data_IF_545490222422
#
_entry.id   IF_545490222422
#
_cell.length_a   1.000
_cell.length_b   1.000
_cell.length_c   1.000
_cell.angle_alpha   90.00
_cell.angle_beta   90.00
_cell.angle_gamma   90.00
#
_symmetry.space_group_name_H-M   'P 1'
#
loop_
_entity.id
_entity.type
_entity.pdbx_description
1 polymer ?
#
# COMPACT_ATOMS: atom_id res chain seq x y z
N UNK A 1 -30.36 15.06 22.28
CA UNK A 1 -29.45 14.49 20.79
C UNK A 1 -28.72 15.60 20.44
N UNK A 2 -28.20 16.65 20.50
CA UNK A 2 -27.61 18.01 20.13
C UNK A 2 -26.84 17.69 21.56
N UNK A 3 -26.69 17.73 22.76
CA UNK A 3 -26.20 17.83 23.92
C UNK A 3 -25.23 16.54 23.63
N UNK A 4 -25.45 15.41 23.51
CA UNK A 4 -24.95 14.71 23.68
C UNK A 4 -23.82 14.32 22.65
N UNK A 5 -24.42 14.76 21.54
CA UNK A 5 -22.82 14.67 20.52
C UNK A 5 -21.53 15.61 20.37
N UNK A 6 -22.41 17.13 20.76
CA UNK A 6 -21.73 17.86 21.68
C UNK A 6 -20.99 17.37 22.56
N UNK A 7 -21.48 16.74 23.45
CA UNK A 7 -20.54 15.69 24.50
C UNK A 7 -19.57 14.92 24.11
N UNK A 8 -20.17 13.82 23.20
CA UNK A 8 -19.09 13.07 22.47
C UNK A 8 -18.03 13.33 21.96
N UNK A 9 -17.98 14.23 21.00
CA UNK A 9 -16.96 15.22 19.69
C UNK A 9 -16.14 15.92 20.88
N UNK A 10 -16.59 16.27 21.90
CA UNK A 10 -15.31 17.09 22.58
C UNK A 10 -15.09 15.87 23.76
N UNK A 11 -15.09 14.84 23.73
CA UNK A 11 -14.58 13.86 24.67
C UNK A 11 -13.32 13.32 23.91
N UNK A 12 -13.98 13.07 22.28
CA UNK A 12 -13.43 12.69 21.05
C UNK A 12 -12.04 13.53 21.32
N UNK A 13 -12.01 15.50 21.31
CA UNK A 13 -11.21 16.36 20.93
C UNK A 13 -9.75 15.89 21.87
N UNK A 14 -10.25 15.41 22.73
CA UNK A 14 -9.19 15.21 23.83
C UNK A 14 -8.70 13.44 23.33
N UNK A 15 -7.04 13.83 22.76
CA UNK A 15 -6.46 12.29 23.01
C UNK A 15 -5.99 11.49 23.42
N UNK A 16 -6.32 11.82 25.29
CA UNK A 16 -6.44 10.89 25.73
C UNK A 16 -7.37 10.26 26.31
N UNK A 17 -8.54 11.07 26.32
CA UNK A 17 -9.90 9.94 26.46
C UNK A 17 -10.22 9.57 25.07
N UNK A 18 -10.14 9.56 23.50
CA UNK A 18 -9.87 9.23 22.33
C UNK A 18 -8.91 7.93 22.26
N UNK A 19 -8.14 8.09 22.54
CA UNK A 19 -7.44 6.76 22.69
C UNK A 19 -7.04 5.77 23.73
N UNK A 20 -8.06 6.16 24.83
CA UNK A 20 -8.40 5.44 26.00
C UNK A 20 -9.40 3.70 25.51
N UNK A 21 -8.57 2.71 25.72
CA UNK A 21 -9.29 1.47 25.44
C UNK A 21 -11.25 1.71 25.80
N UNK A 22 -11.10 1.87 27.04
CA UNK A 22 -12.92 1.22 26.71
C UNK A 22 -13.58 2.60 26.04
N UNK A 23 -12.92 3.73 25.89
CA UNK A 23 -13.63 4.92 24.80
C UNK A 23 -13.74 3.92 23.66
N UNK A 24 -12.46 3.77 22.68
CA UNK A 24 -12.46 3.41 21.43
C UNK A 24 -13.48 2.44 21.52
N UNK A 25 -13.46 1.03 22.18
CA UNK A 25 -14.07 -0.13 22.58
C UNK A 25 -16.00 0.28 22.28
N UNK A 26 -16.41 1.23 23.57
CA UNK A 26 -17.68 2.08 23.26
C UNK A 26 -17.90 2.23 22.08
N UNK A 27 -17.56 3.21 21.78
CA UNK A 27 -17.21 3.69 20.38
C UNK A 27 -17.72 3.27 19.31
N UNK A 28 -16.72 1.95 19.22
CA UNK A 28 -16.37 0.85 18.10
C UNK A 28 -15.24 1.90 17.07
N UNK A 29 -14.21 2.51 16.98
CA UNK A 29 -13.38 3.27 16.96
C UNK A 29 -11.94 3.00 17.04
N UNK A 30 -11.32 3.14 15.82
CA UNK A 30 -9.71 3.08 16.34
C UNK A 30 -9.10 4.10 15.68
N UNK A 31 -7.76 3.81 16.01
CA UNK A 31 -7.28 5.26 15.36
C UNK A 31 -7.20 5.61 13.90
N UNK A 32 -7.14 4.23 13.02
CA UNK A 32 -7.88 4.66 11.62
C UNK A 32 -9.47 5.48 11.61
N UNK A 33 -10.05 5.47 11.95
CA UNK A 33 -11.59 5.96 12.20
C UNK A 33 -11.11 7.82 12.34
N UNK A 34 -10.43 8.05 12.71
CA UNK A 34 -9.64 9.45 12.48
C UNK A 34 -9.15 10.00 11.49
N UNK A 35 -8.57 9.30 10.31
CA UNK A 35 -7.50 9.93 9.34
C UNK A 35 -8.84 9.83 8.10
N UNK A 36 -8.85 11.48 8.05
CA UNK A 36 -9.68 11.77 6.95
C UNK A 36 -9.73 10.96 5.50
N UNK A 37 -8.33 10.77 5.00
CA UNK A 37 -7.84 10.11 3.99
C UNK A 37 -7.48 8.76 3.77
N UNK A 38 -8.17 8.04 4.81
CA UNK A 38 -9.11 6.50 5.06
C UNK A 38 -10.51 6.44 4.52
N UNK A 39 -10.95 7.97 3.89
CA UNK A 39 -12.21 7.59 3.70
C UNK A 39 -13.53 7.20 5.28
N UNK A 40 -14.49 7.27 4.78
CA UNK A 40 -16.08 7.09 5.95
C UNK A 40 -15.22 6.05 6.91
N UNK A 41 -15.91 6.63 7.97
CA UNK A 41 -15.97 5.56 9.67
C UNK A 41 -16.91 4.36 9.20
N UNK A 42 -16.09 3.12 8.81
CA UNK A 42 -16.60 2.00 8.71
C UNK A 42 -17.12 1.48 9.80
N UNK A 43 -18.04 0.17 10.02
CA UNK A 43 -17.83 -0.80 10.90
C UNK A 43 -16.51 -1.30 11.57
N UNK A 44 -16.00 -1.37 12.57
CA UNK A 44 -15.57 -1.58 13.53
C UNK A 44 -15.44 -2.38 14.50
N UNK A 45 -14.46 -3.20 15.28
CA UNK A 45 -14.65 -3.78 16.69
C UNK A 45 -14.10 -5.22 16.96
N UNK A 46 -14.11 -6.10 17.04
CA UNK A 46 -13.55 -7.03 18.12
C UNK A 46 -13.84 -8.49 17.34
N UNK A 47 -12.75 -9.23 17.02
CA UNK A 47 -12.72 -10.58 16.50
C UNK A 47 -12.22 -11.66 16.70
N UNK A 48 -12.37 -12.68 16.55
CA UNK A 48 -11.16 -13.95 16.49
C UNK A 48 -10.94 -14.07 15.22
N UNK A 49 -9.52 -13.87 15.04
CA UNK A 49 -9.05 -14.39 13.57
C UNK A 49 -8.10 -15.97 13.97
N UNK A 50 -8.13 -16.37 13.04
CA UNK A 50 -7.41 -18.08 13.28
C UNK A 50 -5.88 -17.65 12.13
N UNK A 51 -5.14 -17.30 13.04
CA UNK A 51 -3.52 -17.67 12.87
C UNK A 51 -3.33 -18.45 11.28
N UNK A 52 -2.34 -18.70 10.68
CA UNK A 52 -2.21 -18.63 9.15
C UNK A 52 -3.45 -17.72 8.46
N UNK A 53 -2.98 -17.15 7.53
CA UNK A 53 -3.85 -16.61 6.45
C UNK A 53 -3.72 -17.41 5.41
N UNK A 54 -3.79 -18.29 4.97
CA UNK A 54 -3.64 -18.87 3.63
C UNK A 54 -3.66 -18.16 2.38
N UNK A 55 -2.73 -18.80 1.14
CA UNK A 55 -3.01 -18.31 -0.59
C UNK A 55 -4.55 -18.87 -0.72
N UNK A 56 -5.10 -17.88 -1.63
CA UNK A 56 -6.31 -18.72 -1.98
C UNK A 56 -6.15 -20.01 -2.90
N UNK A 57 -6.05 -21.43 -2.77
CA UNK A 57 -5.74 -22.77 -3.12
C UNK A 57 -4.49 -23.25 -2.88
N UNK A 58 -3.85 -22.26 -1.63
CA UNK A 58 -2.78 -23.02 -0.55
C UNK A 58 -3.49 -24.14 0.33
N UNK A 59 -3.97 -25.57 -0.08
CA UNK A 59 -3.90 -26.47 0.55
C UNK A 59 -2.89 -27.23 1.49
N UNK A 60 -1.93 -26.63 2.08
CA UNK A 60 -1.39 -27.57 2.79
C UNK A 60 -1.33 -27.82 4.45
N UNK A 61 -1.18 -28.86 5.19
CA UNK A 61 -1.47 -28.95 5.99
C UNK A 61 -0.06 -29.24 6.94
N UNK A 62 0.78 -28.47 7.55
CA UNK A 62 1.87 -27.89 7.88
C UNK A 62 1.52 -28.89 9.25
N UNK A 63 0.97 -30.55 9.51
CA UNK A 63 1.27 -31.41 10.62
C UNK A 63 3.03 -31.58 10.75
N UNK A 64 3.66 -31.13 11.10
CA UNK A 64 5.43 -31.49 11.55
C UNK A 64 6.19 -30.99 9.93
N UNK A 65 5.91 -30.24 8.72
CA UNK A 65 6.89 -30.48 7.47
C UNK A 65 7.21 -31.87 6.89
N UNK A 66 6.14 -32.79 7.11
CA UNK A 66 6.59 -34.02 6.46
C UNK A 66 5.45 -34.28 4.82
N UNK A 67 4.74 -33.52 4.83
CA UNK A 67 3.49 -33.73 3.50
C UNK A 67 3.87 -32.76 3.03
N UNK A 68 4.02 -32.27 2.16
CA UNK A 68 3.88 -31.34 0.62
C UNK A 68 2.96 -32.12 -0.11
N UNK A 69 2.90 -32.95 -0.38
CA UNK A 69 2.03 -34.00 -1.51
C UNK A 69 0.60 -33.91 -1.11
N UNK A 70 -0.42 -33.35 -1.84
CA UNK A 70 -1.72 -33.28 -2.04
C UNK A 70 -2.49 -34.49 -2.11
N UNK A 71 -2.43 -35.17 -0.63
CA UNK A 71 -3.41 -36.31 -0.63
C UNK A 71 -4.26 -36.13 0.35
N UNK A 72 -4.92 -35.55 0.62
CA UNK A 72 -6.38 -35.18 1.41
C UNK A 72 -7.24 -33.81 1.49
N UNK A 73 -7.72 -33.90 -0.11
CA UNK A 73 -9.11 -33.17 -0.43
C UNK A 73 -10.36 -33.18 0.64
N UNK A 74 -10.34 -34.48 1.86
CA UNK A 74 -11.37 -34.62 3.01
C UNK A 74 -10.74 -34.03 4.39
N UNK A 75 -9.21 -33.91 4.09
CA UNK A 75 -8.78 -33.02 5.83
C UNK A 75 -8.76 -31.92 5.20
N UNK A 76 -9.22 -31.05 4.98
CA UNK A 76 -9.36 -29.46 5.00
C UNK A 76 -9.94 -29.07 6.00
N UNK A 77 -11.40 -29.68 6.86
CA UNK A 77 -11.81 -29.41 7.47
C UNK A 77 -11.29 -29.67 9.15
N UNK A 78 -10.70 -31.16 9.11
CA UNK A 78 -10.67 -31.34 10.23
C UNK A 78 -9.36 -31.10 10.28
N UNK A 79 -7.94 -31.24 9.84
CA UNK A 79 -6.60 -30.71 9.99
C UNK A 79 -6.82 -29.05 10.23
N UNK A 80 -7.36 -28.60 9.81
CA UNK A 80 -7.53 -27.03 10.16
C UNK A 80 -8.33 -26.62 11.69
N UNK A 81 -9.30 -27.41 11.76
CA UNK A 81 -9.05 -27.00 13.26
C UNK A 81 -8.17 -27.52 14.24
N UNK A 82 -7.17 -28.19 14.02
CA UNK A 82 -6.65 -28.52 15.18
C UNK A 82 -5.07 -27.80 15.30
N UNK A 83 -5.32 -26.98 13.81
CA UNK A 83 -3.27 -26.46 13.67
C UNK A 83 -3.79 -24.85 13.56
N UNK A 84 -4.69 -24.68 14.17
CA UNK A 84 -5.44 -23.01 13.65
C UNK A 84 -5.39 -22.42 15.20
N UNK A 85 -4.54 -21.99 15.48
CA UNK A 85 -4.94 -20.93 17.40
C UNK A 85 -5.53 -19.36 16.83
N UNK A 86 -6.47 -19.38 17.20
CA UNK A 86 -7.49 -18.02 17.79
C UNK A 86 -6.91 -16.42 18.24
N UNK A 87 -6.89 -15.50 17.49
CA UNK A 87 -6.16 -14.22 18.67
C UNK A 87 -7.15 -13.00 17.86
N UNK A 88 -7.63 -12.48 19.11
CA UNK A 88 -8.26 -11.53 18.76
C UNK A 88 -7.36 -10.39 18.18
N UNK A 89 -8.29 -9.40 17.10
CA UNK A 89 -7.96 -8.37 16.00
C UNK A 89 -9.32 -7.86 16.28
N UNK A 90 -8.75 -6.64 16.25
CA UNK A 90 -10.00 -5.39 15.79
C UNK A 90 -10.14 -5.10 14.18
N UNK A 91 -11.01 -5.41 13.87
CA UNK A 91 -11.24 -5.61 12.35
C UNK A 91 -12.12 -3.82 12.22
N UNK A 92 -11.64 -3.84 10.60
CA UNK A 92 -12.15 -2.71 10.09
C UNK A 92 -12.61 -2.34 8.88
N UNK A 93 -13.32 -2.26 8.27
CA UNK A 93 -13.97 -2.53 6.60
C UNK A 93 -14.31 -0.68 6.74
N UNK A 94 -13.62 -0.34 5.54
CA UNK A 94 -13.73 0.92 4.72
C UNK A 94 -14.24 0.62 3.38
N UNK A 95 -14.05 1.63 2.69
CA UNK A 95 -14.66 1.63 1.20
C UNK A 95 -14.06 0.49 0.28
N UNK A 96 -12.65 0.95 0.37
CA UNK A 96 -12.05 0.22 -0.65
C UNK A 96 -11.19 -1.55 -0.45
N UNK A 97 -11.15 -1.42 1.28
CA UNK A 97 -9.90 -2.17 2.05
C UNK A 97 -11.06 -2.87 3.27
N UNK A 98 -10.29 -3.77 3.71
CA UNK A 98 -10.81 -4.25 5.32
C UNK A 98 -9.14 -4.19 5.82
N UNK A 99 -9.22 -3.83 6.87
CA UNK A 99 -8.26 -4.40 7.84
C UNK A 99 -8.21 -4.41 8.97
N UNK A 100 -6.70 -5.71 9.88
CA UNK A 100 -7.34 -6.17 11.33
C UNK A 100 -5.71 -5.61 11.71
N UNK A 101 -5.78 -4.72 13.21
CA UNK A 101 -4.84 -4.31 14.07
C UNK A 101 -5.07 -5.31 15.38
N UNK A 102 -3.88 -5.26 16.16
CA UNK A 102 -3.56 -5.66 17.07
C UNK A 102 -4.13 -4.57 17.99
N UNK A 103 -5.03 -5.20 19.03
CA UNK A 103 -5.77 -4.38 19.64
C UNK A 103 -4.76 -3.98 20.94
N UNK A 104 -3.54 -4.52 21.44
CA UNK A 104 -2.35 -3.69 22.35
C UNK A 104 -2.07 -2.83 22.10
N UNK A 105 -1.48 -2.67 20.42
CA UNK A 105 -0.42 -1.40 20.54
C UNK A 105 -1.04 -1.24 18.80
N UNK A 106 -2.44 -0.87 18.13
CA UNK A 106 -2.81 -0.92 17.15
C UNK A 106 -2.10 -0.75 16.22
N UNK A 107 -0.77 -1.79 15.97
CA UNK A 107 -0.46 -2.21 14.91
C UNK A 107 -1.03 -2.79 13.54
N UNK A 108 -1.24 -2.22 12.78
CA UNK A 108 -1.61 -3.15 11.79
C UNK A 108 -0.95 -4.06 11.28
N UNK A 109 -1.97 -5.46 11.16
CA UNK A 109 -1.38 -6.65 10.81
C UNK A 109 -1.51 -7.05 9.41
N UNK A 110 -2.39 -6.21 8.97
CA UNK A 110 -2.81 -7.00 7.18
C UNK A 110 -4.12 -5.96 6.84
N UNK A 111 -3.36 -5.41 5.27
CA UNK A 111 -4.54 -4.69 4.62
C UNK A 111 -5.22 -5.70 3.67
N UNK A 112 -7.09 -5.93 3.64
CA UNK A 112 -7.21 -6.75 2.16
C UNK A 112 -8.00 -6.03 1.70
N UNK A 113 -7.34 -5.66 0.16
CA UNK A 113 -7.70 -4.57 -0.46
C UNK A 113 -8.94 -5.46 -1.30
N UNK A 114 -10.52 -4.52 -1.63
CA UNK A 114 -11.64 -5.14 -2.42
C UNK A 114 -10.84 -4.81 -3.82
N UNK A 115 -11.05 -6.87 -4.67
CA UNK A 115 -10.40 -6.82 -5.79
C UNK A 115 -11.69 -7.44 -6.24
N UNK A 116 -11.64 -8.21 -7.60
CA UNK A 116 -12.70 -8.72 -8.47
C UNK A 116 -12.62 -10.63 -7.75
N UNK A 117 -11.81 -10.79 -7.04
CA UNK A 117 -12.08 -11.75 -6.43
C UNK A 117 -12.58 -11.75 -5.12
N UNK A 118 -12.93 -10.75 -4.55
CA UNK A 118 -13.37 -9.96 -3.15
C UNK A 118 -14.64 -10.97 -2.66
N UNK A 119 -14.57 -11.84 -2.05
CA UNK A 119 -16.03 -12.68 -1.52
C UNK A 119 -15.96 -12.62 0.14
N UNK A 120 -16.86 -12.25 0.73
CA UNK A 120 -17.58 -13.01 2.22
C UNK A 120 -18.59 -13.83 2.17
N UNK A 121 -18.82 -14.95 2.94
CA UNK A 121 -19.67 -16.19 3.14
C UNK A 121 -19.56 -16.34 4.91
N UNK A 122 -20.45 -16.83 5.55
CA UNK A 122 -20.90 -17.16 6.68
C UNK A 122 -21.83 -18.29 6.75
N UNK A 123 -21.42 -18.75 7.87
CA UNK A 123 -22.16 -19.88 8.67
C UNK A 123 -21.82 -21.56 8.61
N UNK A 124 -21.88 -22.69 9.10
CA UNK A 124 -21.27 -23.69 9.41
C UNK A 124 -21.04 -24.46 7.73
N UNK A 125 -21.58 -24.13 7.13
CA UNK A 125 -20.75 -25.15 6.08
C UNK A 125 -20.20 -24.33 4.99
N UNK A 126 -20.16 -22.97 5.14
CA UNK A 126 -18.77 -22.22 4.68
C UNK A 126 -17.37 -22.20 5.50
N UNK A 127 -17.65 -21.76 6.85
CA UNK A 127 -16.91 -21.75 7.85
C UNK A 127 -16.49 -23.04 8.52
N UNK A 128 -17.31 -23.64 8.95
CA UNK A 128 -17.61 -25.21 10.00
C UNK A 128 -17.91 -24.15 11.32
N UNK A 129 -18.12 -22.92 11.61
CA UNK A 129 -18.78 -22.57 12.82
C UNK A 129 -19.65 -22.04 12.60
N UNK A 130 -20.84 -21.59 13.82
CA UNK A 130 -22.34 -20.79 13.30
C UNK A 130 -21.80 -19.77 13.67
N UNK A 131 -21.00 -19.02 14.14
CA UNK A 131 -20.57 -17.65 14.06
C UNK A 131 -19.19 -17.32 13.33
N UNK A 132 -19.26 -17.89 12.31
CA UNK A 132 -17.84 -18.29 11.50
C UNK A 132 -17.98 -17.63 10.18
N UNK A 133 -16.93 -16.01 9.81
CA UNK A 133 -16.79 -15.61 8.63
C UNK A 133 -15.78 -15.73 8.05
N UNK A 134 -16.16 -16.19 6.71
CA UNK A 134 -14.76 -16.65 5.52
C UNK A 134 -14.93 -15.28 4.64
N UNK A 135 -13.56 -14.96 4.64
CA UNK A 135 -13.16 -13.76 3.57
C UNK A 135 -12.39 -14.06 2.80
N UNK A 136 -12.02 -14.15 1.98
CA UNK A 136 -11.09 -13.65 0.48
C UNK A 136 -11.17 -12.92 -0.43
N UNK A 137 -9.79 -12.93 -1.46
CA UNK A 137 -9.79 -12.11 -2.57
C UNK A 137 -8.53 -13.28 -2.90
N UNK A 138 -8.31 -12.39 -3.98
CA UNK A 138 -6.86 -12.97 -5.12
C UNK A 138 -5.33 -12.91 -4.20
N UNK A 139 -5.64 -12.39 -3.09
CA UNK A 139 -4.27 -12.26 -2.34
C UNK A 139 -4.24 -13.19 -1.23
N UNK A 140 -5.44 -13.65 -0.75
CA UNK A 140 -5.13 -13.59 0.72
C UNK A 140 -6.80 -14.63 1.09
N UNK A 141 -6.70 -15.25 2.16
CA UNK A 141 -7.61 -15.93 2.28
C UNK A 141 -8.14 -15.61 3.84
N UNK A 142 -9.07 -15.08 4.75
CA UNK A 142 -8.95 -14.93 6.21
C UNK A 142 -10.32 -16.01 6.79
N UNK A 143 -10.17 -16.14 7.79
CA UNK A 143 -11.23 -17.23 8.67
C UNK A 143 -11.36 -16.29 9.96
N UNK A 144 -12.79 -15.86 10.55
CA UNK A 144 -12.84 -15.16 11.81
C UNK A 144 -14.19 -15.51 12.49
N UNK A 145 -14.34 -15.49 13.62
CA UNK A 145 -15.15 -15.61 14.35
C UNK A 145 -15.87 -14.75 15.47
N UNK A 146 -16.86 -14.33 14.82
CA UNK A 146 -17.78 -12.90 15.82
C UNK A 146 -18.27 -13.94 17.26
N UNK A 147 -17.84 -12.89 18.49
CA UNK A 147 -18.75 -13.06 19.36
C UNK A 147 -19.93 -13.75 19.47
N UNK A 148 -21.59 -13.91 18.86
CA UNK A 148 -22.90 -14.41 18.18
C UNK A 148 -23.26 -14.64 16.78
N UNK A 149 -23.90 -15.23 16.56
CA UNK A 149 -24.08 -15.38 15.15
C UNK A 149 -25.10 -14.15 14.56
N UNK A 150 -25.72 -13.58 15.97
CA UNK A 150 -26.01 -12.21 14.98
C UNK A 150 -24.89 -10.83 14.32
N UNK A 151 -24.00 -10.87 15.47
CA UNK A 151 -22.56 -10.37 14.89
C UNK A 151 -22.19 -10.68 13.67
N UNK A 152 -22.15 -12.07 13.21
CA UNK A 152 -21.89 -12.58 12.14
C UNK A 152 -22.76 -11.94 11.08
N UNK A 153 -23.97 -11.97 10.78
CA UNK A 153 -24.60 -11.66 10.06
C UNK A 153 -24.83 -9.95 9.96
N UNK A 154 -24.54 -9.20 10.95
CA UNK A 154 -24.55 -7.89 10.96
C UNK A 154 -23.12 -7.47 10.34
N UNK A 155 -22.20 -8.49 10.56
CA UNK A 155 -20.69 -7.80 9.77
C UNK A 155 -20.74 -8.54 8.16
N UNK A 156 -21.23 -10.01 8.11
CA UNK A 156 -21.98 -10.44 6.44
C UNK A 156 -22.33 -8.93 5.72
N UNK A 157 -23.76 -8.61 5.95
CA UNK A 157 -23.99 -7.99 5.81
C UNK A 157 -23.52 -6.42 5.30
N UNK A 158 -23.15 -5.92 6.52
CA UNK A 158 -22.21 -4.59 6.59
C UNK A 158 -21.11 -4.66 5.19
N UNK A 159 -20.45 -5.40 5.58
CA UNK A 159 -19.35 -5.66 4.15
C UNK A 159 -19.86 -6.00 2.84
N UNK A 160 -21.18 -6.70 2.83
CA UNK A 160 -21.52 -6.69 1.31
C UNK A 160 -21.87 -5.27 0.86
N UNK A 161 -22.96 -5.16 1.94
CA UNK A 161 -23.05 -3.70 1.04
C UNK A 161 -22.25 -2.60 1.56
N UNK A 162 -21.13 -2.24 1.87
CA UNK A 162 -20.10 -1.84 1.39
C UNK A 162 -19.48 -1.94 0.50
N UNK A 163 -18.94 -3.25 0.47
CA UNK A 163 -18.78 -3.52 -1.49
C UNK A 163 -19.22 -3.15 -2.40
N UNK A 164 -20.74 -3.25 -2.46
CA UNK A 164 -21.66 -3.05 -3.47
C UNK A 164 -21.75 -1.41 -3.60
N UNK A 165 -22.22 -0.65 -2.74
CA UNK A 165 -22.25 0.63 -2.81
C UNK A 165 -21.02 1.31 -3.14
N UNK A 166 -20.08 1.17 -2.27
CA UNK A 166 -18.57 1.73 -2.08
C UNK A 166 -17.29 0.97 -3.17
N UNK A 167 -17.21 -0.32 -2.97
CA UNK A 167 -16.07 -1.25 -3.23
C UNK A 167 -16.52 -1.82 -5.04
N UNK A 168 -17.85 -1.33 -5.41
CA UNK A 168 -18.28 -2.12 -6.32
C UNK A 168 -17.26 -1.52 -7.96
N UNK A 169 -16.24 -0.54 -8.12
CA UNK A 169 -15.59 -0.25 -9.15
C UNK A 169 -13.95 -1.33 -8.75
N UNK A 170 -13.82 -1.49 -7.66
CA UNK A 170 -12.81 -2.82 -7.85
C UNK A 170 -13.42 -4.15 -7.49
N UNK A 171 -14.67 -4.47 -7.79
CA UNK A 171 -15.10 -5.62 -7.20
C UNK A 171 -15.49 -6.64 -8.88
N UNK A 172 -15.95 -5.61 -9.43
CA UNK A 172 -16.78 -5.77 -10.81
C UNK A 172 -15.87 -6.24 -11.75
N UNK A 173 -16.35 -6.93 -12.75
CA UNK A 173 -15.65 -7.22 -14.25
C UNK A 173 -15.20 -5.97 -14.65
N UNK A 174 -13.86 -5.57 -15.10
CA UNK A 174 -13.65 -4.59 -15.96
C UNK A 174 -12.87 -4.62 -16.87
N UNK A 175 -12.84 -3.81 -18.29
CA UNK A 175 -12.60 -4.10 -19.47
C UNK A 175 -10.99 -4.56 -19.61
N UNK A 176 -10.57 -5.64 -20.42
CA UNK A 176 -9.42 -6.33 -20.26
C UNK A 176 -8.79 -7.17 -18.86
N UNK A 177 -9.95 -7.42 -18.16
CA UNK A 177 -9.95 -8.04 -16.35
C UNK A 177 -8.84 -7.31 -15.55
N UNK A 178 -9.39 -5.85 -15.96
CA UNK A 178 -7.99 -5.06 -15.15
C UNK A 178 -9.24 -4.97 -13.54
N UNK A 179 -7.83 -4.38 -12.98
CA UNK A 179 -8.12 -4.25 -11.19
C UNK A 179 -8.90 -2.93 -11.66
N UNK A 180 -8.78 -2.12 -12.43
CA UNK A 180 -9.91 -0.57 -12.31
C UNK A 180 -10.60 -0.17 -13.52
N UNK A 181 -11.73 0.18 -13.37
CA UNK A 181 -12.77 1.06 -14.21
C UNK A 181 -12.69 1.60 -15.80
N UNK A 182 -13.24 1.42 -16.54
CA UNK A 182 -12.28 2.85 -17.34
C UNK A 182 -13.00 3.78 -17.01
N UNK A 183 -12.64 5.79 -16.54
CA UNK A 183 -12.88 6.72 -15.87
C UNK A 183 -13.18 7.58 -17.67
N UNK A 184 -13.61 8.32 -17.85
CA UNK A 184 -14.17 9.13 -18.87
C UNK A 184 -13.56 10.74 -18.30
N UNK A 185 -13.02 11.86 -19.21
CA UNK A 185 -13.12 13.52 -19.01
C UNK A 185 -11.70 12.84 -17.90
N UNK A 186 -10.33 12.55 -17.90
CA UNK A 186 -9.63 12.35 -17.67
C UNK A 186 -8.56 13.45 -18.50
N UNK A 187 -7.79 14.18 -17.38
CA UNK A 187 -7.22 15.09 -18.00
C UNK A 187 -5.63 14.42 -18.48
N UNK A 188 -4.87 14.03 -19.37
CA UNK A 188 -4.03 13.39 -19.16
C UNK A 188 -2.67 14.27 -20.27
N UNK A 189 -1.72 13.68 -19.83
CA UNK A 189 -0.39 14.52 -21.02
C UNK A 189 0.86 13.20 -21.02
N UNK A 190 1.28 13.82 -22.64
CA UNK A 190 2.01 12.49 -22.80
C UNK A 190 3.35 13.41 -22.70
N UNK A 191 4.51 12.62 -22.43
CA UNK A 191 5.73 13.00 -22.03
C UNK A 191 6.79 12.30 -23.17
N UNK A 192 7.29 12.87 -24.18
CA UNK A 192 8.40 12.39 -25.01
C UNK A 192 10.08 12.41 -24.28
N UNK A 193 10.41 11.69 -24.13
CA UNK A 193 11.61 11.66 -23.24
C UNK A 193 11.85 11.99 -22.15
N UNK A 194 13.08 12.18 -21.62
CA UNK A 194 13.03 12.30 -19.65
C UNK A 194 13.15 14.11 -19.68
N UNK A 195 13.52 15.32 -20.29
CA UNK A 195 13.61 16.26 -20.24
C UNK A 195 12.21 16.57 -19.92
N UNK A 196 11.50 16.96 -20.59
CA UNK A 196 9.49 17.42 -20.14
C UNK A 196 9.29 16.17 -19.22
N UNK A 197 9.30 14.93 -18.84
CA UNK A 197 8.86 14.33 -17.93
C UNK A 197 9.28 14.72 -16.61
N UNK A 198 11.04 14.60 -16.46
CA UNK A 198 11.68 14.90 -15.23
C UNK A 198 11.23 15.92 -14.71
N UNK A 199 11.14 17.33 -15.45
CA UNK A 199 10.41 18.41 -15.18
C UNK A 199 9.00 18.47 -14.61
N UNK A 200 8.20 17.90 -15.37
CA UNK A 200 7.03 17.84 -14.69
C UNK A 200 6.71 17.15 -13.64
N UNK A 201 7.72 16.03 -13.24
CA UNK A 201 7.66 15.38 -11.55
C UNK A 201 8.08 16.50 -10.86
N UNK A 202 9.23 17.06 -11.18
CA UNK A 202 9.94 18.04 -10.26
C UNK A 202 9.08 19.30 -9.38
N UNK A 203 8.03 19.48 -10.21
CA UNK A 203 7.33 20.83 -9.97
C UNK A 203 5.96 20.16 -9.55
N UNK A 204 5.70 18.61 -9.59
CA UNK A 204 4.84 18.15 -9.00
C UNK A 204 5.11 17.84 -7.65
N UNK A 205 5.95 17.07 -7.46
CA UNK A 205 6.68 16.94 -6.17
C UNK A 205 6.43 18.14 -4.99
N UNK A 206 7.44 19.50 -5.44
CA UNK A 206 7.81 20.08 -5.15
C UNK A 206 6.34 20.68 -4.46
N UNK A 207 5.30 20.84 -5.06
CA UNK A 207 3.67 21.08 -5.19
C UNK A 207 3.25 20.45 -3.58
N UNK A 208 3.75 18.60 -3.69
CA UNK A 208 3.11 17.96 -2.85
C UNK A 208 2.76 18.35 -1.26
N UNK A 209 1.30 18.01 -0.48
CA UNK A 209 0.77 18.32 0.58
C UNK A 209 0.83 17.88 1.84
N UNK A 210 0.78 16.23 1.38
CA UNK A 210 0.07 15.80 2.05
C UNK A 210 0.87 14.05 2.09
N UNK A 211 1.27 13.42 0.53
CA UNK A 211 1.49 11.96 0.33
C UNK A 211 2.50 12.18 -1.28
N UNK A 212 3.32 11.29 -1.40
CA UNK A 212 4.51 10.99 -2.41
C UNK A 212 4.55 9.45 -1.97
N UNK A 213 3.71 9.14 -3.60
CA UNK A 213 3.99 7.67 -3.96
C UNK A 213 5.11 6.96 -4.76
N UNK A 214 6.54 6.72 -4.71
CA UNK A 214 7.19 6.47 -6.01
C UNK A 214 7.44 4.76 -6.04
N UNK A 215 7.34 4.19 -7.07
CA UNK A 215 7.99 3.23 -7.15
C UNK A 215 9.01 3.21 -8.61
N UNK A 216 10.02 2.40 -8.62
CA UNK A 216 10.88 2.57 -9.32
C UNK A 216 11.83 1.10 -9.65
N UNK A 217 12.23 0.64 -10.95
CA UNK A 217 13.07 -0.78 -11.05
C UNK A 217 14.43 -0.22 -10.78
N UNK A 218 15.02 1.29 -10.91
CA UNK A 218 16.41 1.79 -10.32
C UNK A 218 16.14 2.89 -9.90
N UNK A 219 16.26 3.71 -8.82
CA UNK A 219 15.90 5.17 -8.74
C UNK A 219 17.86 5.40 -8.04
N UNK A 220 18.38 6.68 -8.64
CA UNK A 220 19.28 6.93 -8.19
C UNK A 220 19.23 8.51 -7.28
N UNK A 221 19.62 8.76 -6.37
CA UNK A 221 18.79 9.70 -5.46
C UNK A 221 19.65 11.31 -5.84
N UNK A 222 20.43 11.27 -6.23
CA UNK A 222 21.06 12.78 -6.57
C UNK A 222 21.32 12.84 -8.18
N UNK A 223 20.16 12.43 -9.04
CA UNK A 223 19.73 13.25 -10.34
C UNK A 223 19.04 14.41 -10.36
N UNK A 224 19.43 15.61 -10.93
CA UNK A 224 19.02 16.48 -11.47
C UNK A 224 17.84 16.39 -12.13
N UNK A 225 16.29 16.67 -11.54
CA UNK A 225 15.35 16.33 -12.33
C UNK A 225 15.33 17.63 -13.20
N UNK A 226 15.66 18.57 -13.23
CA UNK A 226 15.83 20.10 -13.90
C UNK A 226 17.04 20.68 -14.48
N UNK A 227 17.17 20.75 -15.90
CA UNK A 227 18.51 20.79 -16.36
C UNK A 227 18.66 21.83 -17.18
N UNK A 228 19.49 22.63 -17.67
CA UNK A 228 20.57 22.73 -16.78
C UNK A 228 20.66 23.27 -15.21
N UNK A 229 21.89 22.93 -14.73
CA UNK A 229 21.68 23.38 -12.87
C UNK A 229 21.84 24.40 -12.48
N UNK A 230 20.42 25.77 -12.42
CA UNK A 230 20.51 27.11 -12.74
C UNK A 230 20.60 27.19 -10.79
N UNK A 231 19.65 26.50 -10.52
CA UNK A 231 19.74 26.74 -9.05
C UNK A 231 20.28 25.86 -8.36
N UNK A 232 21.12 25.49 -8.05
CA UNK A 232 21.88 24.59 -7.27
C UNK A 232 21.61 22.98 -6.99
N UNK A 233 21.35 22.64 -5.81
CA UNK A 233 20.90 21.50 -5.77
C UNK A 233 19.01 21.53 -5.20
N UNK A 234 18.53 22.85 -5.67
CA UNK A 234 16.82 22.28 -5.77
C UNK A 234 16.22 21.27 -6.25
N UNK A 235 16.79 21.46 -7.60
CA UNK A 235 16.21 20.09 -8.41
C UNK A 235 16.50 18.95 -8.00
N UNK A 236 17.64 18.83 -7.21
CA UNK A 236 18.24 17.41 -6.95
C UNK A 236 16.82 16.31 -6.35
N UNK A 237 16.58 14.94 -6.80
CA UNK A 237 15.41 14.10 -6.22
C UNK A 237 15.87 14.49 -4.77
N UNK A 238 16.62 13.40 -4.69
CA UNK A 238 16.80 13.69 -2.67
C UNK A 238 16.63 15.07 -2.12
N UNK A 239 16.93 16.28 -2.26
CA UNK A 239 16.95 17.50 -2.06
C UNK A 239 15.25 17.68 -1.60
N UNK A 240 14.62 17.33 -2.70
CA UNK A 240 12.99 17.85 -3.40
C UNK A 240 12.63 17.00 -2.02
N UNK A 241 12.53 15.78 -1.92
CA UNK A 241 11.84 14.70 -0.80
C UNK A 241 12.32 14.64 0.68
N UNK A 242 13.69 15.52 0.98
CA UNK A 242 13.61 16.16 1.66
C UNK A 242 13.15 16.70 2.27
N UNK A 243 12.76 18.56 1.20
CA UNK A 243 12.17 19.03 1.89
C UNK A 243 10.73 19.01 2.14
N UNK A 244 10.11 18.25 1.39
CA UNK A 244 8.87 17.85 1.48
C UNK A 244 8.22 16.88 2.77
N UNK A 245 9.76 16.05 2.76
CA UNK A 245 9.46 15.29 4.06
C UNK A 245 9.70 16.52 5.37
N UNK A 246 10.44 17.55 5.22
CA UNK A 246 10.83 18.22 6.60
C UNK A 246 9.21 19.52 6.78
N UNK A 247 8.32 19.30 5.37
CA UNK A 247 7.11 20.09 5.47
C UNK A 247 5.91 19.07 6.28
N UNK A 248 6.28 17.89 6.59
CA UNK A 248 5.56 16.86 7.19
C UNK A 248 4.75 16.09 5.91
N UNK A 249 4.83 16.07 5.23
CA UNK A 249 4.81 15.02 3.55
C UNK A 249 5.29 14.06 3.97
N UNK A 250 4.28 12.98 3.76
CA UNK A 250 4.38 11.07 4.33
C UNK A 250 4.93 10.73 2.36
N UNK A 251 6.04 10.22 2.76
CA UNK A 251 6.77 9.66 1.31
C UNK A 251 7.07 8.32 1.40
N UNK A 252 6.42 7.70 0.39
CA UNK A 252 6.50 5.98 0.29
C UNK A 252 7.45 5.57 -0.99
N UNK A 253 8.14 5.01 -0.47
CA UNK A 253 8.85 4.49 -1.95
C UNK A 253 9.12 2.62 -2.12
N UNK A 254 8.18 2.64 -3.20
CA UNK A 254 9.03 0.60 -3.52
C UNK A 254 10.13 0.69 -4.49
N UNK A 255 11.28 0.01 -4.26
CA UNK A 255 12.33 -0.46 -4.77
C UNK A 255 12.30 -1.65 -5.62
N UNK A 256 13.07 -2.35 -6.29
CA UNK A 256 13.12 -3.39 -6.95
C UNK A 256 14.02 -3.41 -5.94
N UNK A 257 14.13 -4.66 -5.28
CA UNK A 257 15.52 -5.44 -4.34
C UNK A 257 15.90 -6.54 -5.92
N UNK A 258 17.54 -5.85 -6.49
CA UNK A 258 18.06 -7.02 -6.94
C UNK A 258 18.31 -7.97 -6.74
N UNK A 259 19.07 -8.54 -7.18
CA UNK A 259 19.86 -10.00 -6.83
C UNK A 259 21.25 -8.89 -7.15
N UNK A 260 21.67 -9.19 -6.32
CA UNK A 260 23.31 -7.91 -5.93
C UNK A 260 24.56 -8.82 -6.79
N UNK A 261 25.11 -9.60 -6.97
CA UNK A 261 25.93 -10.23 -7.55
C UNK A 261 25.13 -10.06 -9.63
N UNK A 262 24.38 -10.09 -9.69
CA UNK A 262 23.66 -9.48 -11.28
C UNK A 262 23.49 -8.59 -11.74
N UNK A 263 23.38 -7.65 -10.74
CA UNK A 263 23.11 -6.24 -10.91
C UNK A 263 23.77 -4.90 -10.42
N UNK A 264 24.20 -4.08 -11.01
CA UNK A 264 24.66 -2.94 -9.95
C UNK A 264 23.76 -1.81 -9.82
N UNK A 265 22.60 -2.06 -9.66
CA UNK A 265 21.70 -0.68 -9.30
C UNK A 265 21.32 -0.77 -7.83
N UNK A 266 21.89 -0.64 -6.68
CA UNK A 266 22.47 -0.83 -5.21
C UNK A 266 21.07 -0.09 -4.90
N UNK A 267 20.13 -1.28 -4.98
CA UNK A 267 18.65 -0.15 -3.80
C UNK A 267 18.66 0.22 -2.90
N UNK A 268 19.67 -0.75 -2.09
CA UNK A 268 19.95 -0.60 -0.75
C UNK A 268 20.97 0.93 -0.25
N UNK A 269 21.90 0.99 -1.21
CA UNK A 269 22.04 2.63 -1.17
C UNK A 269 20.77 3.66 -1.50
N UNK A 270 20.39 3.36 -2.64
CA UNK A 270 19.19 4.61 -2.62
C UNK A 270 18.32 4.72 -1.62
N UNK A 271 17.98 3.71 -1.09
CA UNK A 271 17.09 3.21 0.59
C UNK A 271 18.12 4.07 1.35
N UNK A 272 19.25 4.00 1.78
CA UNK A 272 19.94 4.84 2.80
C UNK A 272 20.06 6.19 2.45
N UNK A 273 20.11 6.84 1.51
CA UNK A 273 20.26 8.03 0.87
C UNK A 273 19.17 8.93 1.07
N UNK A 274 18.15 8.09 0.40
CA UNK A 274 16.83 8.67 0.40
C UNK A 274 15.96 8.86 1.59
N UNK A 275 16.25 7.72 2.55
CA UNK A 275 16.04 7.86 4.11
C UNK A 275 16.70 9.40 5.03
N UNK A 276 17.61 8.71 4.93
CA UNK A 276 18.81 9.95 5.63
C UNK A 276 18.17 10.21 7.44
N UNK A 277 18.12 11.72 7.43
CA UNK A 277 17.68 11.61 8.74
C UNK A 277 16.05 11.71 8.61
N UNK A 278 15.44 11.61 7.70
CA UNK A 278 13.48 11.81 7.72
C UNK A 278 13.37 10.75 7.70
N UNK A 279 13.56 9.81 8.87
CA UNK A 279 13.16 8.01 8.52
C UNK A 279 11.64 8.05 9.20
N UNK A 280 11.48 9.24 9.79
CA UNK A 280 9.86 9.35 10.25
C UNK A 280 8.56 9.37 9.22
N UNK A 281 8.90 10.44 7.98
CA UNK A 281 8.07 10.85 7.05
C UNK A 281 8.72 9.71 5.91
N UNK A 282 9.70 9.43 5.85
CA UNK A 282 10.36 8.67 4.40
C UNK A 282 10.06 7.70 4.91
N UNK A 283 9.75 6.38 3.80
CA UNK A 283 9.39 4.79 3.97
C UNK A 283 10.11 4.52 3.26
N UNK A 284 11.07 3.44 2.99
CA UNK A 284 11.79 2.63 1.81
C UNK A 284 11.76 1.58 1.98
N UNK A 285 10.64 0.67 1.25
CA UNK A 285 10.60 -1.05 1.02
C UNK A 285 11.28 -1.51 -0.32
N UNK A 286 12.08 -2.42 0.26
CA UNK A 286 12.64 -3.31 -1.00
C UNK A 286 11.94 -4.36 -1.57
N UNK A 287 11.48 -5.17 -2.16
CA UNK A 287 11.29 -6.46 -2.83
C UNK A 287 11.89 -6.70 -3.97
N UNK A 288 12.05 -8.31 -4.13
CA UNK A 288 11.41 -9.23 -3.51
C UNK A 288 12.45 -9.41 -2.56
N UNK A 289 12.15 -10.17 -1.51
CA UNK A 289 13.76 -11.13 -0.48
C UNK A 289 13.18 -12.07 -1.41
N UNK A 290 14.64 -11.96 -2.37
CA UNK A 290 14.71 -13.74 -2.99
C UNK A 290 14.66 -15.01 -2.99
N UNK A 291 15.38 -14.95 -1.26
CA UNK A 291 15.50 -16.48 -0.98
C UNK A 291 14.33 -16.96 -0.33
N UNK A 292 13.62 -15.74 0.48
CA UNK A 292 12.35 -16.12 1.07
C UNK A 292 11.23 -16.07 0.25
N UNK A 293 10.93 -15.67 -1.38
CA UNK A 293 10.24 -15.48 -2.36
C UNK A 293 10.40 -16.75 -3.29
N UNK A 294 11.36 -17.38 -3.34
CA UNK A 294 11.70 -18.20 -4.62
C UNK A 294 11.67 -16.95 -5.92
N UNK A 295 11.75 -16.11 -5.67
CA UNK A 295 11.38 -15.17 -6.75
C UNK A 295 12.72 -14.76 -7.18
N UNK A 296 13.61 -15.22 -8.04
CA UNK A 296 14.95 -14.80 -8.75
C UNK A 296 14.84 -13.86 -10.29
N UNK A 297 14.16 -14.42 -11.10
CA UNK A 297 14.18 -14.04 -12.70
C UNK A 297 12.99 -12.77 -12.88
N UNK A 298 11.94 -12.55 -11.72
CA UNK A 298 11.00 -11.43 -11.76
C UNK A 298 11.34 -10.50 -11.43
N UNK A 299 11.08 -9.40 -12.12
CA UNK A 299 11.50 -7.83 -10.64
C UNK A 299 10.40 -6.71 -10.99
N UNK A 300 10.23 -5.84 -9.98
CA UNK A 300 9.31 -5.11 -9.81
C UNK A 300 9.55 -3.83 -10.85
N UNK A 301 8.86 -3.37 -12.40
CA UNK A 301 9.37 -2.93 -13.05
C UNK A 301 8.58 -1.80 -13.56
N UNK A 302 7.42 -1.35 -12.42
CA UNK A 302 6.64 -0.53 -12.92
C UNK A 302 7.67 1.17 -12.51
N UNK A 303 7.17 2.20 -13.63
CA UNK A 303 7.86 3.40 -12.84
C UNK A 303 6.54 4.49 -12.38
N UNK A 304 6.50 4.86 -11.12
CA UNK A 304 5.01 5.45 -10.80
C UNK A 304 5.98 6.84 -9.64
N UNK A 305 5.19 7.90 -9.88
CA UNK A 305 5.06 9.08 -9.45
C UNK A 305 3.59 9.10 -8.72
N UNK A 306 3.22 9.39 -7.46
CA UNK A 306 1.97 9.47 -7.36
C UNK A 306 1.86 10.34 -6.38
N UNK A 307 1.53 11.78 -6.76
CA UNK A 307 1.72 13.07 -5.75
C UNK A 307 0.00 13.34 -5.08
N UNK A 308 0.18 13.36 -3.81
CA UNK A 308 -1.48 13.81 -3.11
C UNK A 308 -2.94 12.67 -3.31
N UNK A 309 -2.35 11.61 -3.95
CA UNK A 309 -3.36 10.59 -4.59
C UNK A 309 -4.16 11.57 -5.96
N UNK A 310 -3.79 12.75 -6.51
CA UNK A 310 -4.46 13.22 -7.33
C UNK A 310 -3.58 13.32 -8.90
N UNK A 311 -2.04 13.63 -8.83
CA UNK A 311 -1.80 13.68 -9.93
C UNK A 311 -0.57 11.89 -10.19
N UNK A 312 -0.71 11.45 -11.15
CA UNK A 312 0.30 10.40 -11.46
C UNK A 312 0.95 10.43 -12.64
N UNK A 313 2.37 9.99 -12.82
CA UNK A 313 3.31 10.28 -13.65
C UNK A 313 3.36 8.15 -13.72
N UNK A 314 3.03 7.80 -15.31
CA UNK A 314 3.75 6.45 -15.35
C UNK A 314 4.34 6.44 -16.62
N UNK A 315 5.51 5.49 -16.86
CA UNK A 315 5.99 5.39 -18.19
C UNK A 315 7.23 4.33 -17.93
N UNK A 316 7.98 4.54 -19.01
CA UNK A 316 9.43 3.94 -19.15
C UNK A 316 10.43 4.18 -18.29
N UNK A 317 10.27 5.25 -17.67
CA UNK A 317 11.03 6.51 -17.59
C UNK A 317 11.62 6.36 -15.84
N UNK A 318 12.51 5.43 -15.42
CA UNK A 318 13.16 5.39 -14.05
C UNK A 318 13.59 6.89 -13.76
N UNK A 319 13.46 7.14 -12.33
CA UNK A 319 14.22 8.10 -11.33
C UNK A 319 15.82 7.77 -11.66
N UNK A 320 16.50 7.49 -12.73
CA UNK A 320 18.12 7.55 -12.69
C UNK A 320 18.72 7.54 -13.38
N UNK A 321 20.12 7.38 -13.38
CA UNK A 321 20.92 8.05 -14.16
C UNK A 321 21.12 7.56 -15.77
N UNK A 322 21.04 8.34 -16.87
CA UNK A 322 21.34 8.09 -17.88
C UNK A 322 19.97 8.40 -18.47
N UNK A 323 18.55 8.41 -17.77
CA UNK A 323 17.52 8.60 -18.65
C UNK A 323 16.53 10.05 -18.99
N UNK A 324 17.62 10.96 -18.64
CA UNK A 324 17.29 12.53 -18.69
C UNK A 324 18.17 12.41 -20.02
N UNK A 325 17.04 12.52 -21.11
CA UNK A 325 17.46 13.44 -22.71
C UNK A 325 16.05 14.41 -22.87
N UNK A 326 16.60 15.18 -24.06
CA UNK A 326 15.92 16.26 -24.96
C UNK A 326 15.99 15.87 -26.37
N UNK A 327 15.11 15.74 -27.16
CA UNK A 327 14.83 15.29 -28.53
C UNK A 327 16.05 15.57 -29.37
N UNK A 328 17.32 16.06 -29.03
CA UNK A 328 18.48 16.28 -29.88
C UNK A 328 19.42 14.93 -29.21
N UNK A 329 19.53 14.57 -28.45
CA UNK A 329 20.20 13.23 -28.43
C UNK A 329 21.40 13.01 -28.47
N UNK A 330 21.55 13.82 -27.50
CA UNK A 330 23.33 14.77 -27.73
C UNK A 330 24.23 13.09 -27.46
N UNK A 331 25.68 12.84 -28.24
CA UNK A 331 26.12 12.24 -28.16
C UNK A 331 27.11 12.95 -27.23
N UNK A 332 27.49 13.86 -27.00
CA UNK A 332 28.80 14.28 -27.02
C UNK A 332 28.10 15.52 -26.08
N UNK A 333 28.69 16.17 -24.32
CA UNK A 333 27.87 16.92 -23.74
C UNK A 333 28.98 17.89 -23.97
N UNK A 334 29.43 18.70 -24.71
CA UNK A 334 30.51 19.78 -24.84
C UNK A 334 30.27 21.17 -23.57
N UNK A 335 30.90 21.17 -22.16
CA UNK A 335 30.72 22.33 -21.82
C UNK A 335 31.85 23.51 -22.64
N UNK A 336 31.03 24.47 -23.01
CA UNK A 336 31.43 25.43 -23.91
C UNK A 336 32.28 26.77 -22.96
N UNK A 337 32.11 26.97 -21.59
CA UNK A 337 32.69 27.40 -20.46
C UNK A 337 34.23 27.65 -20.40
N UNK A 338 34.70 26.94 -21.43
CA UNK A 338 36.27 26.49 -21.11
C UNK A 338 36.89 26.80 -22.58
N UNK A 339 36.42 27.78 -23.31
CA UNK A 339 37.02 27.84 -24.50
C UNK A 339 36.49 29.23 -25.21
N UNK A 340 37.10 30.13 -24.23
CA UNK A 340 37.27 31.58 -24.18
C UNK A 340 39.24 31.87 -23.64
N UNK A 341 39.98 32.17 -24.82
CA UNK A 341 41.39 32.52 -24.38
C UNK A 341 42.66 31.40 -24.87
N UNK A 342 42.45 30.89 -25.89
CA UNK A 342 43.76 31.09 -26.80
C UNK A 342 43.62 31.26 -27.92
N UNK A 343 44.01 32.52 -28.41
CA UNK A 343 44.85 33.52 -29.53
C UNK A 343 46.19 33.99 -29.29
#
# INVERSE_FOLDING_TARGET
MKQLEEYLQNLLSINLYRNHYETANFLEVSELSFVDSLGFKGKEGMVQKRTRSAHPGSTGCNMCGVFDSGLCVRCNYMCSALCGSWRTRWLIVKESFMAYVRPKDGRVKAVMLFDSGFQVSSGITSTGYRNGLHIVNHSRQIMLKCPSRRDTQEWLHFIKETVHKEGREFTQRNRYDSFTPQRSLVRAAWFVDGCGYMSAVADALESAKEEIYIADWWLSPEIHLKRPILEGDKWRLDKILQRKAAEGVKIFLLLYKEVELALGINSFYSKQTIVGDHGDNIKVLRHPDHAKAGVFLWAHHEKLVIVDQEVAFLGGIDLCYGRWDDFKHRLFFINFSHISHRH
#
